data_IF_106849731892
#
_entry.id   IF_106849731892
#
_cell.length_a   1.000
_cell.length_b   1.000
_cell.length_c   1.000
_cell.angle_alpha   90.00
_cell.angle_beta   90.00
_cell.angle_gamma   90.00
#
_symmetry.space_group_name_H-M   'P 1'
#
loop_
_entity.id
_entity.type
_entity.pdbx_description
1 polymer ?
#
# COMPACT_ATOMS: atom_id res chain seq x y z
N UNK A 1 -5.47 13.70 -8.44
CA UNK A 1 -5.33 12.09 -7.19
C UNK A 1 -5.35 11.29 -7.78
N UNK A 2 -4.07 10.80 -8.26
CA UNK A 2 -4.27 9.56 -8.96
C UNK A 2 -3.93 8.02 -8.37
N UNK A 3 -4.71 7.17 -7.86
CA UNK A 3 -3.95 5.65 -7.52
C UNK A 3 -4.60 5.03 -8.74
N UNK A 4 -3.46 4.08 -8.56
CA UNK A 4 -3.97 2.70 -9.40
C UNK A 4 -3.47 1.64 -8.60
N UNK A 5 -4.40 0.57 -8.76
CA UNK A 5 -4.26 -0.73 -8.47
C UNK A 5 -3.61 -1.68 -9.35
N UNK A 6 -2.56 -2.58 -8.95
CA UNK A 6 -1.93 -3.56 -9.83
C UNK A 6 -1.68 -4.64 -8.86
N UNK A 7 -2.20 -5.65 -9.69
CA UNK A 7 -1.80 -7.09 -9.14
C UNK A 7 -0.30 -7.47 -9.72
N UNK A 8 0.55 -7.60 -9.12
CA UNK A 8 2.04 -7.90 -9.42
C UNK A 8 2.41 -9.39 -9.01
N UNK A 9 1.51 -9.91 -8.57
CA UNK A 9 1.85 -11.52 -7.90
C UNK A 9 2.66 -12.44 -8.82
N UNK A 10 2.24 -12.51 -10.05
CA UNK A 10 3.10 -13.42 -11.25
C UNK A 10 4.28 -13.02 -12.04
N UNK A 11 4.48 -11.08 -11.96
CA UNK A 11 5.09 -10.72 -12.99
C UNK A 11 5.97 -10.31 -12.30
N UNK A 12 6.21 -9.48 -10.94
CA UNK A 12 7.62 -9.21 -10.13
C UNK A 12 8.62 -9.50 -10.51
N UNK A 13 8.48 -11.22 -10.56
CA UNK A 13 9.51 -12.11 -11.02
C UNK A 13 11.03 -11.62 -12.11
N UNK A 14 9.76 -11.29 -13.16
CA UNK A 14 10.74 -10.79 -14.34
C UNK A 14 11.57 -9.95 -13.94
N UNK A 15 11.36 -8.90 -12.87
CA UNK A 15 11.85 -6.82 -13.22
C UNK A 15 12.64 -7.45 -11.71
N UNK A 16 12.41 -8.01 -10.83
CA UNK A 16 13.56 -8.14 -9.57
C UNK A 16 13.27 -9.47 -8.38
N UNK A 17 13.79 -9.70 -7.71
CA UNK A 17 13.69 -10.81 -6.54
C UNK A 17 12.68 -10.96 -5.80
N UNK A 18 12.56 -8.90 -4.78
CA UNK A 18 11.27 -9.32 -4.24
C UNK A 18 10.51 -8.34 -4.68
N UNK A 19 9.44 -8.30 -4.27
CA UNK A 19 8.07 -7.12 -4.75
C UNK A 19 8.78 -6.09 -4.04
N UNK A 20 9.33 -5.81 -3.07
CA UNK A 20 9.92 -4.52 -2.75
C UNK A 20 11.00 -4.25 -3.27
N UNK A 21 11.51 -4.68 -3.97
CA UNK A 21 12.93 -4.50 -4.62
C UNK A 21 12.14 -3.61 -6.05
N UNK A 22 11.41 -4.42 -6.66
CA UNK A 22 10.54 -4.37 -7.97
C UNK A 22 10.15 -2.49 -7.63
N UNK A 23 8.85 -2.71 -6.69
CA UNK A 23 8.56 -1.46 -5.95
C UNK A 23 9.48 0.10 -6.02
N UNK A 24 10.88 -0.55 -5.54
CA UNK A 24 11.65 0.77 -5.46
C UNK A 24 12.32 1.23 -6.73
N UNK A 25 12.30 0.28 -7.82
CA UNK A 25 12.84 0.40 -8.87
C UNK A 25 12.32 0.85 -9.74
N UNK A 26 10.30 0.51 -9.83
CA UNK A 26 9.63 0.99 -10.50
C UNK A 26 8.97 2.87 -9.73
N UNK A 27 9.23 2.99 -9.03
CA UNK A 27 9.08 4.49 -8.11
C UNK A 27 10.37 5.52 -8.47
N UNK A 28 11.28 4.58 -8.59
CA UNK A 28 13.10 5.06 -9.30
C UNK A 28 12.55 5.70 -10.89
N UNK A 29 11.98 4.63 -11.35
CA UNK A 29 11.74 4.95 -13.23
C UNK A 29 10.42 5.66 -13.61
N UNK A 30 9.20 5.55 -12.52
CA UNK A 30 8.52 7.19 -12.64
C UNK A 30 8.94 8.37 -12.35
N UNK A 31 9.50 8.48 -11.23
CA UNK A 31 10.99 9.50 -10.93
C UNK A 31 11.65 10.58 -12.31
N UNK A 32 12.78 9.37 -12.91
CA UNK A 32 13.33 9.29 -13.26
C UNK A 32 12.58 10.03 -15.07
N UNK A 33 11.78 9.47 -15.14
CA UNK A 33 10.74 9.82 -16.72
C UNK A 33 9.71 11.00 -16.65
N UNK A 34 8.94 11.12 -14.99
CA UNK A 34 8.02 12.08 -14.75
C UNK A 34 8.43 13.49 -13.75
N UNK A 35 9.48 13.06 -13.18
CA UNK A 35 9.79 14.16 -11.98
C UNK A 35 8.85 13.87 -10.57
N UNK A 36 7.76 13.29 -10.67
CA UNK A 36 6.77 12.79 -10.17
C UNK A 36 7.38 11.99 -8.76
N UNK A 37 7.20 12.26 -7.22
CA UNK A 37 7.20 11.59 -6.19
C UNK A 37 6.20 10.76 -6.03
N UNK A 38 6.30 9.28 -6.23
CA UNK A 38 5.58 8.38 -5.83
C UNK A 38 4.99 7.70 -4.24
N UNK A 39 4.05 7.11 -4.00
CA UNK A 39 4.10 6.18 -2.49
C UNK A 39 3.78 4.74 -3.28
N UNK A 40 3.91 3.91 -2.04
CA UNK A 40 3.89 2.46 -2.90
C UNK A 40 2.98 1.72 -1.43
N UNK A 41 1.74 1.11 -1.80
CA UNK A 41 1.55 0.74 -0.23
C UNK A 41 1.27 -1.01 -1.14
N UNK A 42 1.76 -1.65 -0.49
CA UNK A 42 1.93 -3.48 -0.62
C UNK A 42 0.94 -4.66 0.08
N UNK A 43 -0.32 -5.10 -0.27
CA UNK A 43 -1.28 -5.88 0.73
C UNK A 43 -0.92 -7.12 -0.04
N UNK A 44 -1.80 -8.20 1.23
CA UNK A 44 -2.79 -9.40 0.87
C UNK A 44 -3.53 -9.25 -0.28
N UNK A 45 -4.23 -8.12 -0.10
CA UNK A 45 -5.43 -8.17 -1.09
C UNK A 45 -5.33 -6.19 -1.24
N UNK A 46 -6.30 -5.81 -2.17
CA UNK A 46 -6.74 -4.15 -2.09
C UNK A 46 -7.00 -3.28 -1.10
N UNK A 47 -7.22 -4.12 -0.32
CA UNK A 47 -8.12 -3.09 0.66
C UNK A 47 -6.24 -3.07 1.91
N UNK A 48 -6.07 -4.04 2.22
CA UNK A 48 -4.38 -3.74 2.75
C UNK A 48 -3.74 -3.20 2.10
N UNK A 49 -3.31 -3.30 0.61
CA UNK A 49 -2.71 -2.43 0.02
C UNK A 49 -2.81 -0.65 0.25
N UNK A 50 -4.05 -0.35 -0.21
CA UNK A 50 -4.62 1.15 -0.08
C UNK A 50 -4.45 1.95 1.16
N UNK A 51 -4.37 0.27 2.10
CA UNK A 51 -4.40 1.03 3.48
C UNK A 51 -2.46 1.08 3.78
N UNK A 52 -1.84 0.44 4.00
CA UNK A 52 -0.93 0.26 3.80
C UNK A 52 0.27 1.63 3.28
N UNK A 53 -0.77 2.29 2.28
CA UNK A 53 -0.28 3.48 1.34
C UNK A 53 -0.96 5.05 1.89
N UNK A 54 -2.11 4.39 2.50
CA UNK A 54 -2.46 6.32 3.10
C UNK A 54 -2.19 6.35 4.59
N UNK A 55 -1.60 4.65 5.26
CA UNK A 55 -1.15 5.24 6.64
C UNK A 55 0.36 5.09 6.88
N UNK A 56 1.30 4.55 6.12
CA UNK A 56 2.52 4.64 6.60
C UNK A 56 3.32 4.88 5.57
N UNK A 57 2.46 4.41 4.32
CA UNK A 57 3.90 4.99 2.81
C UNK A 57 3.89 6.14 3.07
N UNK A 58 2.90 7.37 2.70
CA UNK A 58 2.87 8.88 3.15
C UNK A 58 4.05 9.02 3.76
N UNK A 59 4.24 8.77 5.45
CA UNK A 59 4.88 8.56 6.29
C UNK A 59 6.34 8.45 6.32
N UNK A 60 6.69 7.59 5.30
CA UNK A 60 7.62 6.76 5.36
C UNK A 60 8.86 7.36 4.35
N UNK A 61 10.19 7.25 5.29
CA UNK A 61 11.32 8.02 4.10
C UNK A 61 11.53 7.00 3.23
N UNK A 62 10.72 6.21 2.71
CA UNK A 62 11.36 5.37 1.08
C UNK A 62 9.86 5.46 0.33
N UNK A 63 8.85 6.20 1.28
CA UNK A 63 7.73 6.02 0.33
C UNK A 63 6.56 4.94 0.06
N UNK A 64 7.39 3.91 0.99
CA UNK A 64 6.95 2.56 0.34
C UNK A 64 6.25 1.57 1.81
N UNK A 65 4.94 1.09 2.04
CA UNK A 65 5.00 -0.06 3.13
C UNK A 65 4.23 -0.85 2.62
N UNK A 66 4.24 -2.11 3.48
CA UNK A 66 3.90 -3.65 3.23
C UNK A 66 3.26 -3.86 4.56
N UNK A 67 1.78 -4.49 4.11
CA UNK A 67 1.11 -5.10 5.16
C UNK A 67 0.37 -6.26 4.98
N UNK A 68 0.79 -7.30 6.02
CA UNK A 68 -0.02 -8.55 5.56
C UNK A 68 -1.25 -8.26 6.97
N UNK A 69 -1.78 -9.88 6.50
CA UNK A 69 -2.77 -10.00 7.57
C UNK A 69 -2.47 -10.37 9.12
N UNK A 70 -1.62 -10.60 9.46
CA UNK A 70 -0.55 -10.12 10.64
C UNK A 70 -0.13 -9.01 11.29
N UNK A 71 -0.39 -7.78 10.59
CA UNK A 71 -0.48 -6.56 10.61
C UNK A 71 -1.82 -5.75 11.23
N UNK A 72 -2.66 -6.72 10.78
CA UNK A 72 -4.05 -6.03 10.97
C UNK A 72 -4.53 -5.56 12.55
N UNK A 73 -4.07 -6.40 13.77
CA UNK A 73 -4.29 -6.17 14.93
C UNK A 73 -3.94 -5.27 15.35
N UNK A 74 -2.70 -5.18 14.86
CA UNK A 74 -1.41 -4.09 15.47
C UNK A 74 -1.49 -2.59 15.07
N UNK A 75 -1.65 -2.96 13.73
CA UNK A 75 -1.30 -1.49 12.67
C UNK A 75 -3.33 -0.87 12.37
N UNK A 76 -4.12 -1.41 12.25
CA UNK A 76 -5.26 -1.14 11.89
C UNK A 76 -6.28 -0.72 12.92
N UNK A 77 -6.42 -1.89 14.23
CA UNK A 77 -7.28 -1.83 15.02
C UNK A 77 -7.40 -0.31 15.99
N UNK A 78 -5.91 0.28 16.13
CA UNK A 78 -5.47 1.57 16.52
C UNK A 78 -6.31 2.88 16.50
N UNK A 79 -6.36 2.51 15.02
CA UNK A 79 -7.29 3.49 13.77
C UNK A 79 -8.26 4.13 14.25
N UNK A 80 -8.48 4.90 15.29
CA UNK A 80 -9.98 5.75 15.38
C UNK A 80 -9.98 7.41 15.11
N UNK A 81 -10.88 7.77 14.09
CA UNK A 81 -12.22 6.75 13.56
C UNK A 81 -11.76 6.22 12.23
N UNK A 82 -11.76 5.30 11.47
CA UNK A 82 -11.68 4.42 10.39
C UNK A 82 -12.10 5.70 9.50
N UNK A 83 -12.40 6.72 9.53
CA UNK A 83 -13.30 7.39 8.72
C UNK A 83 -12.71 8.37 7.58
N UNK A 84 -10.89 8.43 7.83
CA UNK A 84 -10.39 8.91 7.07
C UNK A 84 -9.60 8.48 6.15
N UNK A 85 -10.07 7.06 5.97
CA UNK A 85 -10.26 6.36 5.03
C UNK A 85 -10.89 6.24 3.74
N UNK A 86 -11.16 6.39 2.09
CA UNK A 86 -11.98 6.75 1.20
C UNK A 86 -12.10 5.23 1.15
N UNK A 87 -12.42 4.19 2.17
CA UNK A 87 -12.69 2.63 1.94
C UNK A 87 -14.19 2.64 3.15
N UNK A 88 -15.43 2.72 2.52
CA UNK A 88 -16.43 2.31 3.20
C UNK A 88 -16.29 1.10 3.64
N UNK A 89 -16.00 0.69 5.19
CA UNK A 89 -16.13 -0.14 6.11
C UNK A 89 -17.47 -0.13 7.23
N UNK A 90 -18.33 -1.50 6.09
CA UNK A 90 -19.91 -1.52 7.01
C UNK A 90 -19.36 -2.45 7.99
N UNK A 91 -19.16 -1.74 9.08
CA UNK A 91 -18.86 -2.35 10.32
C UNK A 91 -20.13 -3.22 10.74
N UNK A 92 -20.27 -4.55 10.74
CA UNK A 92 -21.54 -5.31 11.08
C UNK A 92 -21.56 -5.63 12.73
N UNK A 93 -22.50 -4.61 13.26
CA UNK A 93 -22.55 -4.69 14.87
C UNK A 93 -23.29 -6.32 14.86
N UNK A 94 -22.37 -7.09 15.77
CA UNK A 94 -23.13 -8.42 16.14
C UNK A 94 -24.45 -8.11 16.78
N UNK A 95 -25.53 -9.01 16.51
CA UNK A 95 -26.82 -8.94 17.39
C UNK A 95 -26.68 -9.15 18.87
#
# INVERSE_FOLDING_TARGET
MTNFLWDVTDSYHRFSSTVHAFCERLKREIYEETGIYCTVGIGSNMLLSKIAMDVEAKHSQNGIAEWRYQDVPTKLWPIQPLRDFGVLIVEQKPN
#
